data_IF_306760861018
#
_entry.id   IF_306760861018
#
_cell.length_a   1.000
_cell.length_b   1.000
_cell.length_c   1.000
_cell.angle_alpha   90.00
_cell.angle_beta   90.00
_cell.angle_gamma   90.00
#
_symmetry.space_group_name_H-M   'P 1'
#
loop_
_entity.id
_entity.type
_entity.pdbx_description
1 polymer ?
#
# COMPACT_ATOMS: atom_id res chain seq x y z
N UNK A 1 20.40 2.73 4.54
CA UNK A 1 20.18 1.29 5.05
C UNK A 1 19.21 1.12 4.63
N UNK A 2 18.90 0.34 4.36
CA UNK A 2 16.80 -0.06 3.59
C UNK A 2 16.66 -1.24 2.85
N UNK A 3 15.71 -1.92 3.06
CA UNK A 3 15.66 -3.09 1.92
C UNK A 3 14.11 -3.05 1.08
N UNK A 4 14.12 -3.40 0.48
CA UNK A 4 13.06 -2.99 -0.68
C UNK A 4 12.61 -4.16 -1.48
N UNK A 5 11.45 -3.82 -2.87
CA UNK A 5 11.26 -5.09 -3.62
C UNK A 5 10.36 -4.41 -4.78
N UNK A 6 10.84 -4.49 -5.60
CA UNK A 6 10.10 -3.73 -6.99
C UNK A 6 9.58 -5.14 -7.66
N UNK A 7 8.48 -5.48 -8.64
CA UNK A 7 7.58 -6.54 -9.28
C UNK A 7 6.37 -5.94 -10.05
N UNK A 8 6.39 -6.44 -11.16
CA UNK A 8 5.36 -6.96 -11.92
C UNK A 8 4.90 -7.97 -11.66
N UNK A 9 3.16 -7.93 -11.88
CA UNK A 9 2.42 -9.14 -11.51
C UNK A 9 1.95 -8.74 -13.22
N UNK A 10 2.46 -10.48 -14.05
CA UNK A 10 2.20 -10.61 -15.11
C UNK A 10 0.65 -10.88 -15.23
N UNK A 11 -0.41 -11.17 -14.20
CA UNK A 11 -1.95 -11.54 -14.52
C UNK A 11 -2.56 -10.48 -14.45
N UNK A 12 -1.99 -9.27 -13.67
CA UNK A 12 -2.77 -7.99 -13.66
C UNK A 12 -2.22 -6.95 -14.76
N UNK A 13 -1.06 -7.10 -14.79
CA UNK A 13 -0.19 -6.06 -15.45
C UNK A 13 0.09 -4.85 -14.46
N UNK A 14 0.22 -5.03 -13.18
CA UNK A 14 0.49 -4.10 -12.04
C UNK A 14 2.12 -3.79 -11.87
N UNK A 15 2.09 -2.68 -12.10
CA UNK A 15 3.85 -2.52 -10.81
C UNK A 15 3.98 -1.93 -9.82
N UNK A 16 4.25 -2.53 -8.78
CA UNK A 16 4.87 -2.41 -7.57
C UNK A 16 5.99 -2.55 -6.82
N UNK A 17 6.07 -1.36 -5.78
CA UNK A 17 7.27 -1.21 -4.75
C UNK A 17 7.11 -1.24 -3.58
N UNK A 18 8.17 -1.82 -2.51
CA UNK A 18 7.91 -1.68 -0.87
C UNK A 18 9.08 -1.56 -0.72
N UNK A 19 9.09 -0.72 0.73
CA UNK A 19 10.27 -0.93 1.18
C UNK A 19 9.99 -0.21 3.08
N UNK A 20 11.25 -1.12 3.58
CA UNK A 20 11.28 -0.28 4.86
C UNK A 20 12.55 -0.14 5.33
N UNK A 21 13.16 0.51 6.52
CA UNK A 21 13.98 1.21 6.90
C UNK A 21 14.08 2.01 8.02
N UNK A 22 15.00 2.21 9.06
CA UNK A 22 15.61 2.83 9.69
C UNK A 22 16.37 4.11 9.82
N UNK A 23 14.73 5.28 8.75
CA UNK A 23 15.20 6.20 8.60
C UNK A 23 13.68 6.65 8.40
N UNK A 24 13.44 7.63 8.75
CA UNK A 24 12.19 8.95 8.71
C UNK A 24 11.78 8.56 7.52
N UNK A 25 10.11 8.52 7.20
CA UNK A 25 10.02 8.55 6.38
C UNK A 25 10.45 8.55 4.91
N UNK A 26 10.99 7.22 4.93
CA UNK A 26 11.58 6.28 3.59
C UNK A 26 10.73 6.03 2.60
N UNK A 27 9.78 6.16 2.56
CA UNK A 27 8.61 6.21 0.69
C UNK A 27 8.81 7.05 0.24
N UNK A 28 8.90 8.58 1.04
CA UNK A 28 8.77 9.68 -0.07
C UNK A 28 9.98 9.57 -0.55
N UNK A 29 11.44 9.28 -0.28
CA UNK A 29 12.50 8.92 -1.16
C UNK A 29 12.61 8.03 -1.85
N UNK A 30 12.44 6.63 -1.68
CA UNK A 30 12.56 5.52 -2.54
C UNK A 30 11.51 4.78 -3.32
N UNK A 31 10.35 5.11 -2.95
CA UNK A 31 9.11 4.33 -3.81
C UNK A 31 8.95 5.53 -4.48
N UNK A 32 8.94 4.92 -6.02
CA UNK A 32 8.35 5.75 -7.36
C UNK A 32 7.38 4.52 -8.23
N UNK A 33 6.28 4.91 -9.04
CA UNK A 33 5.67 4.14 -9.75
C UNK A 33 4.55 5.35 -10.69
N UNK A 34 4.64 4.66 -11.79
CA UNK A 34 3.19 5.57 -12.55
C UNK A 34 3.08 4.27 -13.55
N UNK A 35 1.34 4.36 -13.34
CA UNK A 35 0.52 3.53 -14.32
C UNK A 35 0.97 3.60 -16.03
N UNK A 36 1.44 2.20 -16.35
CA UNK A 36 1.42 1.45 -17.59
C UNK A 36 2.69 1.93 -17.93
N UNK A 37 3.78 2.73 -16.97
CA UNK A 37 4.91 2.95 -16.95
C UNK A 37 5.98 1.96 -16.11
N UNK A 38 5.72 1.87 -14.85
CA UNK A 38 6.65 1.02 -13.97
C UNK A 38 6.69 1.22 -12.99
N UNK A 39 7.67 0.46 -11.99
CA UNK A 39 8.22 1.21 -10.77
C UNK A 39 9.57 0.89 -10.50
N UNK A 40 10.15 2.04 -9.18
CA UNK A 40 11.30 2.11 -8.75
C UNK A 40 11.54 2.55 -7.09
N UNK A 41 12.82 1.75 -7.01
CA UNK A 41 13.57 1.87 -5.79
C UNK A 41 14.75 2.44 -5.92
N UNK A 42 15.04 3.64 -5.22
CA UNK A 42 16.01 4.37 -4.85
C UNK A 42 16.53 4.12 -3.62
N UNK A 43 17.30 3.59 -3.09
CA UNK A 43 18.17 3.75 -1.79
C UNK A 43 19.83 3.69 -1.57
N UNK A 44 20.15 3.58 -0.80
CA UNK A 44 21.87 3.36 0.10
C UNK A 44 22.19 5.05 0.43
N UNK A 45 22.96 5.18 -0.71
CA UNK A 45 23.52 6.84 -0.54
C UNK A 45 22.40 7.30 -1.65
N UNK A 46 20.86 7.41 -1.23
CA UNK A 46 19.96 7.73 -1.74
C UNK A 46 20.28 9.23 -3.04
N UNK A 47 20.26 8.62 -4.40
CA UNK A 47 19.83 9.37 -5.31
C UNK A 47 18.42 9.83 -5.55
N UNK A 48 17.71 10.76 -5.37
CA UNK A 48 16.08 10.89 -5.49
C UNK A 48 15.52 10.83 -7.01
N UNK A 49 16.67 11.82 -7.96
CA UNK A 49 16.18 11.63 -9.49
C UNK A 49 15.53 9.99 -9.94
N UNK A 50 16.63 9.28 -9.70
CA UNK A 50 16.66 8.06 -10.36
C UNK A 50 15.15 7.91 -10.45
N UNK A 51 14.23 8.27 -9.38
CA UNK A 51 12.92 7.39 -9.48
C UNK A 51 12.18 8.25 -10.81
N UNK A 52 11.90 9.59 -10.84
CA UNK A 52 11.30 10.08 -12.51
C UNK A 52 12.09 10.16 -13.11
N UNK A 53 13.35 9.99 -13.42
CA UNK A 53 14.28 10.20 -14.32
C UNK A 53 14.36 8.58 -14.45
N UNK A 54 13.87 7.77 -13.78
CA UNK A 54 13.93 5.78 -14.69
C UNK A 54 12.64 6.08 -15.24
N UNK A 55 11.49 6.40 -14.66
CA UNK A 55 10.17 6.78 -14.93
C UNK A 55 10.24 7.42 -16.74
N UNK A 56 10.79 8.34 -17.12
CA UNK A 56 10.51 8.91 -17.36
C UNK A 56 11.13 8.65 -18.59
N UNK A 57 12.49 7.51 -18.69
CA UNK A 57 13.19 7.15 -19.52
C UNK A 57 12.17 5.93 -20.57
N UNK A 58 11.28 4.91 -19.12
CA UNK A 58 10.58 3.89 -19.31
C UNK A 58 9.27 4.41 -20.38
N UNK A 59 8.81 5.50 -19.85
CA UNK A 59 7.94 6.00 -20.79
C UNK A 59 7.84 6.56 -21.91
N UNK A 60 9.30 6.80 -22.01
CA UNK A 60 10.23 7.13 -23.37
C UNK A 60 10.25 5.86 -24.31
N UNK A 61 10.26 4.87 -24.01
CA UNK A 61 10.14 3.53 -24.35
C UNK A 61 11.77 2.91 -24.52
N UNK A 62 12.30 3.06 -23.17
CA UNK A 62 13.60 1.89 -22.82
C UNK A 62 12.79 1.25 -21.27
N UNK A 63 13.19 -0.10 -22.20
CA UNK A 63 13.63 -0.87 -20.53
C UNK A 63 13.48 -0.88 -19.99
N UNK A 64 13.44 -1.31 -18.12
CA UNK A 64 13.90 -0.98 -17.19
C UNK A 64 15.37 -1.18 -16.94
N UNK A 65 16.11 -2.20 -17.54
CA UNK A 65 17.44 -2.63 -17.83
C UNK A 65 18.26 -1.58 -18.60
N UNK A 66 17.54 -0.63 -19.88
CA UNK A 66 18.22 -0.03 -20.44
C UNK A 66 18.09 1.65 -20.09
N UNK A 67 16.91 1.64 -19.13
CA UNK A 67 16.78 3.04 -18.56
C UNK A 67 18.32 2.91 -17.43
N UNK A 68 17.99 1.92 -16.59
CA UNK A 68 19.26 2.30 -15.62
C UNK A 68 20.21 1.99 -15.50
N UNK A 69 21.07 1.31 -16.55
CA UNK A 69 22.41 1.29 -17.49
C UNK A 69 22.43 2.78 -17.71
N UNK A 70 21.54 3.26 -18.44
CA UNK A 70 22.29 4.65 -18.69
C UNK A 70 21.91 5.64 -17.45
N UNK A 71 20.87 5.97 -16.91
CA UNK A 71 21.38 6.56 -15.67
C UNK A 71 22.03 6.39 -14.23
N UNK A 72 22.86 5.16 -14.14
CA UNK A 72 23.86 4.54 -13.68
C UNK A 72 25.06 4.66 -14.15
N UNK A 73 25.58 5.22 -15.29
CA UNK A 73 26.50 5.41 -16.60
C UNK A 73 26.70 7.06 -16.48
N UNK A 74 25.77 7.76 -15.99
CA UNK A 74 25.80 9.26 -15.89
C UNK A 74 26.32 9.73 -14.46
N UNK A 75 25.62 9.09 -13.25
CA UNK A 75 26.29 9.42 -12.42
C UNK A 75 27.86 9.12 -11.62
N UNK A 76 28.14 10.14 -11.31
CA UNK A 76 29.33 9.74 -10.98
C UNK A 76 29.48 9.37 -9.19
N UNK A 77 28.64 9.15 -8.98
CA UNK A 77 28.35 8.20 -7.48
C UNK A 77 27.76 6.77 -7.32
N UNK A 78 27.85 6.63 -8.40
CA UNK A 78 27.00 4.99 -8.60
C UNK A 78 27.06 4.25 -8.13
N UNK A 79 29.05 4.13 -7.37
CA UNK A 79 29.10 2.99 -6.69
C UNK A 79 28.82 3.12 -5.39
N UNK A 80 28.36 3.94 -5.24
CA UNK A 80 27.31 3.66 -3.31
C UNK A 80 25.85 4.04 -4.04
N UNK A 81 25.24 3.53 -4.87
CA UNK A 81 23.78 3.91 -5.41
C UNK A 81 22.86 2.44 -4.97
N UNK A 82 22.31 2.18 -4.71
CA UNK A 82 21.31 1.19 -5.07
C UNK A 82 20.08 1.38 -5.78
N UNK A 83 19.72 1.05 -6.83
CA UNK A 83 18.25 0.96 -7.21
C UNK A 83 17.66 -0.07 -8.18
N UNK A 84 16.19 -0.63 -8.18
CA UNK A 84 16.21 -0.68 -8.73
C UNK A 84 14.84 -0.50 -9.78
N UNK A 85 14.47 -0.82 -11.04
CA UNK A 85 13.24 -0.52 -11.81
C UNK A 85 13.02 -2.04 -12.43
N UNK A 86 11.48 -1.60 -12.48
CA UNK A 86 10.12 -2.79 -13.34
C UNK A 86 9.76 -2.07 -14.38
N UNK A 87 9.49 -2.09 -15.20
CA UNK A 87 8.60 -1.76 -16.86
C UNK A 87 7.65 -2.29 -16.58
N UNK A 88 6.46 -1.79 -17.57
CA UNK A 88 5.00 -2.50 -17.58
C UNK A 88 4.75 -3.72 -18.73
N UNK A 89 5.96 -4.40 -18.87
CA UNK A 89 6.19 -5.67 -19.72
C UNK A 89 7.12 -6.58 -19.37
N UNK A 90 7.41 -6.25 -17.54
CA UNK A 90 7.93 -7.07 -16.35
C UNK A 90 9.38 -7.44 -16.97
N UNK A 91 10.13 -6.39 -17.67
CA UNK A 91 11.30 -6.02 -17.93
C UNK A 91 12.24 -5.56 -16.34
N UNK A 92 13.03 -6.29 -16.15
CA UNK A 92 13.66 -5.58 -14.56
C UNK A 92 15.50 -5.48 -14.36
N UNK A 93 15.64 -4.20 -13.46
CA UNK A 93 16.78 -4.32 -13.98
C UNK A 93 17.73 -3.78 -12.11
N UNK A 94 18.61 -3.97 -11.62
CA UNK A 94 18.96 -3.74 -10.42
C UNK A 94 20.28 -3.13 -10.46
N UNK A 95 20.93 -2.32 -9.42
CA UNK A 95 22.23 -2.22 -9.28
C UNK A 95 22.44 -1.99 -8.08
N UNK A 96 23.32 -2.49 -7.61
CA UNK A 96 23.83 -2.21 -6.06
C UNK A 96 25.35 -2.05 -6.74
N UNK A 97 25.47 -1.02 -5.85
CA UNK A 97 27.36 -0.40 -6.62
C UNK A 97 28.34 -0.95 -4.98
N UNK A 98 29.30 -0.78 -5.50
CA UNK A 98 30.48 -1.92 -5.33
C UNK A 98 31.13 -1.15 -3.79
N UNK A 99 30.76 0.05 -3.62
CA UNK A 99 30.87 0.78 -2.09
C UNK A 99 29.78 1.24 -1.24
N UNK A 100 28.78 0.50 -1.71
CA UNK A 100 27.26 0.44 -0.71
C UNK A 100 27.38 -0.37 0.40
N UNK A 101 27.27 0.13 1.63
CA UNK A 101 28.01 -0.43 3.14
C UNK A 101 26.96 -2.02 3.46
N UNK A 102 27.89 -2.97 3.66
CA UNK A 102 27.90 -4.20 3.99
C UNK A 102 26.98 -4.30 5.06
N UNK A 103 26.01 -5.02 5.11
CA UNK A 103 25.76 -6.47 4.38
C UNK A 103 25.19 -5.66 3.27
N UNK A 104 25.05 -5.96 1.99
CA UNK A 104 24.21 -5.09 0.69
C UNK A 104 24.31 -6.03 -0.67
N UNK A 105 23.34 -6.21 -1.42
CA UNK A 105 23.32 -7.01 -2.40
C UNK A 105 21.61 -7.03 -2.95
N UNK A 106 21.52 -8.02 -4.29
CA UNK A 106 20.36 -7.94 -4.49
C UNK A 106 20.01 -9.54 -4.90
N UNK A 107 18.67 -9.72 -5.14
CA UNK A 107 17.97 -10.76 -5.92
C UNK A 107 17.59 -10.68 -7.17
N UNK A 108 17.85 -10.89 -8.50
CA UNK A 108 17.25 -10.10 -9.27
C UNK A 108 16.34 -11.62 -10.32
N UNK A 109 14.98 -11.38 -10.55
CA UNK A 109 14.15 -12.66 -10.67
C UNK A 109 13.45 -12.26 -12.14
N UNK A 110 12.73 -12.62 -12.71
CA UNK A 110 12.27 -12.49 -13.91
C UNK A 110 11.20 -11.37 -13.67
N UNK A 111 10.55 -11.17 -12.78
CA UNK A 111 9.48 -10.05 -12.44
C UNK A 111 9.38 -8.99 -11.54
N UNK A 112 10.84 -9.22 -10.65
CA UNK A 112 10.88 -8.88 -9.44
C UNK A 112 12.76 -8.68 -9.16
N UNK A 113 12.86 -7.55 -8.05
CA UNK A 113 14.27 -7.85 -7.82
C UNK A 113 13.84 -7.17 -6.12
N UNK A 114 14.35 -7.69 -5.75
CA UNK A 114 14.77 -7.66 -3.82
C UNK A 114 16.30 -7.25 -3.80
N UNK A 115 16.25 -6.19 -2.96
CA UNK A 115 17.22 -5.45 -2.59
C UNK A 115 17.62 -5.14 -1.09
N UNK A 116 18.91 -5.14 -0.13
CA UNK A 116 19.54 -4.74 0.76
C UNK A 116 20.75 -3.49 0.87
N UNK A 117 20.90 -3.23 1.88
CA UNK A 117 22.55 -2.21 2.19
C UNK A 117 22.30 -2.31 3.55
N UNK A 118 23.28 -2.20 4.28
CA UNK A 118 23.54 -2.28 5.67
C UNK A 118 22.60 -2.95 6.47
N UNK A 119 22.77 -4.31 5.72
CA UNK A 119 21.55 -5.47 6.58
C UNK A 119 22.33 -6.24 8.08
N UNK A 120 21.43 -7.07 8.47
CA UNK A 120 22.42 -7.61 9.47
C UNK A 120 22.93 -8.89 9.31
N UNK A 121 22.17 -9.39 8.06
CA UNK A 121 22.47 -10.99 7.37
C UNK A 121 22.89 -10.45 5.73
N UNK A 122 23.37 -11.31 4.88
CA UNK A 122 23.64 -11.69 3.43
C UNK A 122 22.19 -12.20 2.79
N UNK A 123 21.44 -12.94 3.77
CA UNK A 123 20.49 -13.76 3.45
C UNK A 123 18.85 -12.61 2.80
N UNK A 124 18.83 -11.74 3.41
CA UNK A 124 17.52 -10.70 3.89
C UNK A 124 17.02 -10.25 2.42
N UNK A 125 17.74 -10.28 0.84
CA UNK A 125 17.27 -9.81 -0.08
C UNK A 125 16.50 -11.51 -0.90
N UNK A 126 17.55 -12.38 -0.39
CA UNK A 126 16.96 -14.03 -1.46
C UNK A 126 16.09 -14.51 -0.05
N UNK A 127 15.95 -14.22 0.72
CA UNK A 127 14.41 -14.66 1.83
C UNK A 127 13.33 -13.83 1.11
N UNK A 128 13.59 -12.53 0.77
CA UNK A 128 12.37 -11.28 0.28
C UNK A 128 12.16 -11.99 -0.99
N UNK A 129 12.81 -12.16 -2.02
CA UNK A 129 12.65 -12.91 -3.33
C UNK A 129 11.89 -14.05 -3.08
N UNK A 130 12.74 -15.33 -2.60
CA UNK A 130 11.97 -16.46 -2.02
C UNK A 130 10.56 -16.18 -1.89
N UNK A 131 9.77 -15.24 -0.72
CA UNK A 131 8.71 -15.39 -0.20
C UNK A 131 7.71 -14.47 -1.29
N UNK A 132 8.16 -13.80 -1.63
CA UNK A 132 7.35 -12.87 -3.13
C UNK A 132 6.89 -13.77 -3.93
N UNK A 133 8.13 -14.88 -4.73
CA UNK A 133 7.59 -15.76 -5.36
C UNK A 133 6.74 -16.80 -4.99
N UNK A 134 6.86 -17.07 -3.50
CA UNK A 134 5.50 -18.31 -3.29
C UNK A 134 4.52 -17.63 -2.89
N UNK A 135 4.14 -16.00 -2.63
CA UNK A 135 3.18 -15.66 -1.91
C UNK A 135 1.80 -15.55 -2.89
N UNK A 136 0.84 -15.82 -2.12
CA UNK A 136 -0.39 -15.78 -3.19
C UNK A 136 -1.30 -14.34 -2.65
N UNK A 137 -2.04 -14.41 -3.65
CA UNK A 137 -2.93 -13.14 -3.70
C UNK A 137 -2.74 -12.07 -4.28
N UNK A 138 -3.01 -10.68 -3.98
CA UNK A 138 -2.70 -9.22 -4.68
C UNK A 138 -1.25 -9.25 -4.38
N UNK A 139 -0.52 -8.48 -5.51
CA UNK A 139 0.82 -7.91 -5.66
C UNK A 139 1.06 -6.61 -4.22
N UNK A 140 0.23 -6.33 -3.99
CA UNK A 140 0.57 -5.59 -2.49
C UNK A 140 0.33 -6.50 -1.18
N UNK A 141 -0.13 -7.54 -1.36
CA UNK A 141 -0.03 -8.86 -0.08
C UNK A 141 1.54 -9.07 -0.37
N UNK A 142 1.92 -9.92 -1.46
CA UNK A 142 3.17 -10.30 -2.07
C UNK A 142 4.50 -9.72 -1.79
N UNK A 143 4.18 -8.30 -1.83
CA UNK A 143 5.19 -7.21 -1.60
C UNK A 143 5.24 -7.28 -0.37
N UNK A 144 4.34 -6.96 1.14
CA UNK A 144 4.35 -6.99 2.42
C UNK A 144 4.87 -8.54 2.78
N UNK A 145 4.62 -9.74 2.17
CA UNK A 145 4.88 -10.84 2.19
C UNK A 145 6.64 -11.00 2.24
N UNK A 146 7.05 -10.27 1.31
CA UNK A 146 8.49 -10.00 1.41
C UNK A 146 8.96 -9.18 2.38
N UNK A 147 8.68 -8.10 2.91
CA UNK A 147 8.97 -7.20 3.00
C UNK A 147 9.28 -7.56 5.03
N UNK A 148 8.46 -8.82 5.37
CA UNK A 148 8.15 -9.53 6.57
C UNK A 148 9.06 -10.88 6.71
N UNK A 149 9.54 -11.24 5.44
CA UNK A 149 10.46 -12.29 5.65
C UNK A 149 11.78 -11.85 5.17
N UNK A 150 12.24 -10.75 4.57
CA UNK A 150 13.06 -9.49 4.70
C UNK A 150 13.70 -9.54 6.39
N UNK A 151 12.97 -9.02 7.31
CA UNK A 151 12.44 -8.38 8.61
C UNK A 151 13.10 -9.77 9.46
N UNK A 152 12.29 -10.72 8.68
CA UNK A 152 12.77 -12.03 9.86
C UNK A 152 14.37 -12.71 9.49
N UNK A 153 14.61 -12.32 7.99
CA UNK A 153 16.09 -12.74 8.06
C UNK A 153 16.75 -12.04 8.53
N UNK A 154 16.87 -10.48 9.23
CA UNK A 154 17.32 -9.52 10.31
C UNK A 154 17.35 -8.30 10.01
N UNK A 155 17.05 -8.32 8.82
CA UNK A 155 16.15 -6.88 7.74
C UNK A 155 17.70 -5.86 8.39
N UNK A 156 17.11 -4.70 8.74
CA UNK A 156 18.42 -3.26 8.87
C UNK A 156 18.79 -3.43 10.75
N UNK A 157 20.07 -3.52 10.27
CA UNK A 157 20.91 -3.99 11.29
C UNK A 157 20.66 -2.61 12.59
N UNK A 158 20.20 -1.71 12.38
CA UNK A 158 19.80 -0.29 13.11
C UNK A 158 18.39 -0.76 13.94
N UNK A 159 17.79 -1.65 13.35
CA UNK A 159 16.17 -1.98 13.54
C UNK A 159 15.42 -1.20 12.56
N UNK A 160 13.74 -0.84 13.00
CA UNK A 160 12.70 -0.30 12.27
C UNK A 160 12.77 0.76 12.77
N UNK A 161 12.02 1.27 11.84
CA UNK A 161 10.89 2.70 11.82
C UNK A 161 10.37 3.52 10.83
N UNK A 162 10.33 3.27 9.46
CA UNK A 162 9.66 3.72 8.19
C UNK A 162 9.16 2.18 7.53
N UNK A 163 7.85 2.33 6.57
CA UNK A 163 7.92 1.64 5.75
C UNK A 163 6.56 1.99 4.57
N UNK A 164 6.98 2.05 3.48
CA UNK A 164 5.94 1.98 2.07
C UNK A 164 5.55 0.85 1.27
N UNK A 165 4.48 1.22 0.60
CA UNK A 165 4.34 0.24 -0.38
C UNK A 165 3.47 1.47 -1.16
N UNK A 166 3.88 0.71 -2.75
CA UNK A 166 3.24 2.10 -3.63
C UNK A 166 2.78 0.86 -4.77
N UNK A 167 1.71 0.70 -5.22
CA UNK A 167 1.77 -0.16 -6.35
C UNK A 167 0.35 1.04 -7.64
N UNK A 168 0.53 0.72 -9.03
CA UNK A 168 0.33 1.16 -9.96
C UNK A 168 -0.53 0.19 -10.44
N UNK A 169 -1.55 0.77 -11.52
CA UNK A 169 -2.04 -0.47 -12.80
C UNK A 169 -1.60 0.02 -13.60
N UNK A 170 -1.57 -1.21 -14.81
CA UNK A 170 -1.03 -1.40 -15.59
C UNK A 170 -1.74 -0.54 -16.83
N UNK A 171 -2.96 0.77 -16.76
CA UNK A 171 -3.01 1.72 -17.59
C UNK A 171 -3.48 2.68 -17.15
N UNK A 172 -4.03 4.11 -17.02
CA UNK A 172 -4.58 4.97 -16.64
C UNK A 172 -3.68 6.90 -16.39
N UNK A 173 -3.86 7.19 -15.76
CA UNK A 173 -3.84 8.44 -15.40
C UNK A 173 -2.32 9.03 -14.45
N UNK A 174 -1.64 9.49 -14.89
CA UNK A 174 -0.29 9.77 -13.84
C UNK A 174 -0.19 9.58 -12.08
N UNK A 175 -1.60 10.16 -12.00
CA UNK A 175 -1.93 10.23 -10.39
C UNK A 175 -2.57 8.98 -10.16
N UNK A 176 -3.15 8.18 -10.73
CA UNK A 176 -3.99 6.75 -9.93
C UNK A 176 -2.65 5.88 -9.57
N UNK A 177 -3.70 5.12 -8.71
CA UNK A 177 -2.64 4.02 -7.54
C UNK A 177 -3.85 3.05 -7.16
N UNK A 178 -3.62 1.85 -7.28
CA UNK A 178 -4.11 0.71 -6.35
C UNK A 178 -3.78 1.19 -5.05
N UNK A 179 -2.65 1.04 -4.75
CA UNK A 179 -2.00 1.17 -3.18
C UNK A 179 -1.06 2.81 -3.12
N UNK A 180 -0.92 3.41 -1.97
CA UNK A 180 0.31 4.48 -1.65
C UNK A 180 -0.12 4.35 -0.39
N UNK A 181 0.83 3.59 0.81
CA UNK A 181 0.81 3.59 1.75
C UNK A 181 1.96 3.98 2.38
N UNK A 182 1.88 4.66 3.43
CA UNK A 182 3.21 4.71 4.11
C UNK A 182 3.02 4.93 5.94
N UNK A 183 4.13 4.56 6.77
CA UNK A 183 4.19 4.46 7.58
C UNK A 183 5.50 4.99 7.87
N UNK A 184 5.72 6.88 8.46
CA UNK A 184 6.46 7.24 8.36
C UNK A 184 7.60 7.74 9.36
N UNK A 185 6.93 7.07 10.87
CA UNK A 185 7.63 6.83 11.79
C UNK A 185 6.93 5.72 13.34
N UNK A 186 7.37 4.72 13.17
CA UNK A 186 6.76 3.69 14.08
C UNK A 186 7.63 2.45 14.47
N UNK A 187 7.77 1.81 15.80
CA UNK A 187 8.27 1.21 16.44
C UNK A 187 8.09 -0.76 15.36
N UNK A 188 6.86 -0.81 14.88
CA UNK A 188 6.63 -1.76 14.25
C UNK A 188 6.02 -1.34 13.38
N UNK A 189 6.75 -0.73 11.95
CA UNK A 189 6.53 -0.19 10.94
C UNK A 189 5.56 -1.08 9.64
N UNK A 190 6.08 -2.53 9.82
CA UNK A 190 5.48 -3.51 8.95
C UNK A 190 4.04 -3.92 9.31
N UNK A 191 3.88 -4.23 10.86
CA UNK A 191 2.40 -4.38 11.40
C UNK A 191 1.76 -3.23 10.76
N UNK A 192 2.12 -2.06 11.17
CA UNK A 192 1.16 -0.68 10.91
C UNK A 192 0.87 -0.40 9.27
N UNK A 193 1.82 -0.52 8.69
CA UNK A 193 1.70 -0.75 7.18
C UNK A 193 0.52 -2.14 6.71
N UNK A 194 0.57 -2.93 7.46
CA UNK A 194 -0.49 -4.26 7.10
C UNK A 194 -1.84 -4.16 7.84
N UNK A 195 -1.45 -3.28 8.48
CA UNK A 195 -3.34 -2.77 9.22
C UNK A 195 -3.86 -2.12 8.04
N UNK A 196 -3.11 -0.71 7.63
CA UNK A 196 -3.49 0.40 6.83
C UNK A 196 -3.91 -0.70 5.20
N UNK A 197 -3.52 -1.61 5.14
CA UNK A 197 -3.73 -2.06 3.93
C UNK A 197 -4.53 -2.76 3.46
N UNK A 198 -5.41 -3.14 5.04
CA UNK A 198 -6.34 -3.78 5.54
C UNK A 198 -7.62 -3.08 5.63
N UNK A 199 -7.02 -1.73 6.03
CA UNK A 199 -8.17 -0.53 6.32
C UNK A 199 -8.32 0.03 5.41
N UNK A 200 -7.31 0.17 3.94
CA UNK A 200 -7.87 0.24 2.54
C UNK A 200 -8.59 -0.19 2.06
N UNK A 201 -8.08 -1.88 2.09
CA UNK A 201 -9.30 -2.62 1.61
C UNK A 201 -10.68 -2.34 2.01
N UNK A 202 -11.24 -2.45 3.06
CA UNK A 202 -11.82 -2.21 4.06
C UNK A 202 -12.98 -0.55 3.34
N UNK A 203 -12.13 0.00 3.12
CA UNK A 203 -12.93 1.79 2.65
C UNK A 203 -13.03 1.64 1.24
N UNK A 204 -12.50 0.85 0.06
CA UNK A 204 -12.48 0.25 -1.40
C UNK A 204 -13.76 -0.96 -1.03
N UNK A 205 -14.34 -1.62 0.19
CA UNK A 205 -15.32 -1.69 -0.15
C UNK A 205 -16.59 -1.08 0.02
N UNK A 206 -16.58 -0.05 1.12
CA UNK A 206 -17.46 0.63 1.68
C UNK A 206 -17.59 1.74 0.47
N UNK A 207 -16.69 2.20 -0.97
CA UNK A 207 -16.76 3.06 -1.51
C UNK A 207 -17.67 2.56 -2.62
N UNK A 208 -17.65 1.17 -2.95
CA UNK A 208 -18.73 0.19 -3.57
C UNK A 208 -20.11 0.70 -2.99
N UNK A 209 -20.21 0.53 -1.78
CA UNK A 209 -21.05 0.68 -1.27
C UNK A 209 -22.21 2.07 -1.82
N UNK A 210 -21.25 3.04 -1.71
CA UNK A 210 -21.49 4.74 -2.16
C UNK A 210 -21.92 4.31 -3.82
N UNK A 211 -21.29 4.01 -4.30
CA UNK A 211 -21.84 4.35 -5.83
C UNK A 211 -22.96 3.05 -5.93
N UNK A 212 -23.32 1.81 -5.28
CA UNK A 212 -24.61 0.87 -5.74
C UNK A 212 -25.80 2.03 -4.81
N UNK A 213 -25.38 2.60 -3.72
CA UNK A 213 -26.26 3.87 -3.10
C UNK A 213 -26.72 5.20 -3.89
N UNK A 214 -25.88 5.50 -4.67
CA UNK A 214 -25.82 6.63 -6.26
C UNK A 214 -26.82 6.15 -6.85
N UNK A 215 -26.40 4.49 -7.42
CA UNK A 215 -27.89 3.80 -8.39
C UNK A 215 -28.66 3.57 -7.62
N UNK A 216 -29.44 4.03 -6.32
CA UNK A 216 -30.59 3.43 -5.60
C UNK A 216 -30.35 2.09 -4.98
N UNK A 217 -29.67 1.09 -5.33
CA UNK A 217 -29.38 -0.14 -4.69
C UNK A 217 -29.19 0.06 -3.32
N UNK A 218 -29.93 0.25 -2.60
CA UNK A 218 -29.95 0.58 -1.20
C UNK A 218 -29.41 -0.70 -0.36
N UNK A 219 -30.24 -1.93 -0.63
CA UNK A 219 -30.02 -2.86 -0.10
C UNK A 219 -28.86 -3.23 -0.73
N UNK A 220 -28.23 -3.67 -1.67
CA UNK A 220 -26.62 -3.85 -1.83
C UNK A 220 -25.88 -3.20 -1.40
N UNK A 221 -26.19 -1.98 -1.66
CA UNK A 221 -24.99 -0.91 -0.68
C UNK A 221 -24.78 -1.33 1.02
N UNK A 222 -26.08 -1.74 1.53
CA UNK A 222 -26.11 -1.35 3.10
C UNK A 222 -25.36 -3.41 3.09
N UNK A 223 -25.59 -4.31 2.34
CA UNK A 223 -24.86 -5.40 1.90
C UNK A 223 -22.63 -4.88 2.36
N UNK A 224 -22.77 -3.86 1.67
CA UNK A 224 -21.24 -3.46 1.32
C UNK A 224 -20.38 -2.76 2.51
N UNK A 225 -21.55 -2.23 3.28
CA UNK A 225 -21.33 -1.21 4.33
C UNK A 225 -20.83 -2.28 5.56
N UNK A 226 -21.60 -3.51 5.59
CA UNK A 226 -21.30 -4.31 6.40
C UNK A 226 -20.01 -5.01 6.36
N UNK A 227 -19.87 -5.09 5.35
CA UNK A 227 -18.75 -6.43 4.82
C UNK A 227 -17.74 -5.30 5.38
N UNK A 228 -17.69 -4.29 4.44
CA UNK A 228 -16.29 -3.10 4.89
C UNK A 228 -16.33 -2.97 6.76
N UNK A 229 -17.17 -2.83 7.18
CA UNK A 229 -17.02 -3.00 8.76
C UNK A 229 -16.66 -4.27 9.42
N UNK A 230 -17.01 -5.28 8.84
CA UNK A 230 -16.76 -6.61 9.22
C UNK A 230 -15.39 -7.07 8.78
N UNK A 231 -14.52 -6.12 8.16
CA UNK A 231 -12.98 -5.77 7.40
C UNK A 231 -12.20 -5.28 8.75
N UNK A 232 -12.87 -4.14 8.78
CA UNK A 232 -12.46 -3.45 9.99
C UNK A 232 -13.30 -3.03 11.10
N UNK A 233 -13.63 -3.82 12.34
CA UNK A 233 -14.42 -3.42 12.64
C UNK A 233 -14.23 -2.38 14.67
N UNK A 234 -12.79 -2.32 14.10
CA UNK A 234 -12.48 -0.78 15.22
C UNK A 234 -12.74 0.35 14.77
N UNK A 235 -13.30 0.14 13.21
CA UNK A 235 -13.13 1.69 12.28
C UNK A 235 -14.39 2.20 12.68
N UNK A 236 -14.38 3.72 13.24
CA UNK A 236 -15.17 4.29 13.66
C UNK A 236 -16.11 4.67 12.09
N UNK A 237 -15.57 5.02 11.52
CA UNK A 237 -16.67 5.16 10.06
C UNK A 237 -17.51 4.05 9.66
N UNK A 238 -16.66 3.12 9.47
CA UNK A 238 -17.34 2.01 9.17
C UNK A 238 -18.34 1.54 9.95
N UNK A 239 -17.84 1.77 11.09
CA UNK A 239 -19.07 1.29 12.14
C UNK A 239 -20.38 2.16 11.89
N UNK A 240 -20.26 3.39 11.85
CA UNK A 240 -21.61 3.96 11.98
C UNK A 240 -22.48 3.81 10.49
N UNK A 241 -21.62 4.12 9.39
CA UNK A 241 -22.34 3.69 7.86
C UNK A 241 -23.01 2.11 7.79
N UNK A 242 -22.15 1.14 8.87
CA UNK A 242 -22.73 -0.35 8.94
C UNK A 242 -24.00 -0.36 9.85
N UNK A 243 -23.74 0.44 10.82
CA UNK A 243 -25.16 0.64 12.10
C UNK A 243 -26.33 1.40 11.51
N UNK A 244 -26.43 1.87 10.43
CA UNK A 244 -27.55 2.60 9.84
C UNK A 244 -27.89 1.80 8.92
N UNK A 245 -27.10 0.80 7.93
CA UNK A 245 -27.53 -0.28 7.00
C UNK A 245 -28.25 -1.30 7.30
N UNK A 246 -27.66 -1.32 8.87
CA UNK A 246 -27.99 -2.70 9.36
C UNK A 246 -29.69 -2.53 10.35
N UNK A 247 -29.95 -1.26 10.60
CA UNK A 247 -31.26 -0.67 11.38
C UNK A 247 -32.29 -0.14 9.88
N UNK A 248 -31.78 0.33 8.58
CA UNK A 248 -32.35 0.01 7.68
C UNK A 248 -33.46 -1.02 7.19
N UNK A 249 -32.24 -2.30 7.30
CA UNK A 249 -32.58 -3.73 6.76
C UNK A 249 -33.12 -4.45 8.13
N UNK A 250 -33.71 -3.65 9.23
CA UNK A 250 -34.74 -3.99 10.00
C UNK A 250 -33.68 -4.85 11.40
N UNK A 251 -32.54 -4.93 11.18
CA UNK A 251 -31.50 -5.61 12.14
C UNK A 251 -31.29 -4.68 13.12
N UNK A 252 -31.88 -4.33 14.14
CA UNK A 252 -32.42 -3.05 14.66
C UNK A 252 -31.11 -3.59 16.43
N UNK A 253 -31.20 -5.41 16.30
CA UNK A 253 -30.42 -6.17 17.73
C UNK A 253 -28.96 -5.46 17.36
N UNK A 254 -28.83 -5.79 16.20
CA UNK A 254 -26.81 -5.81 15.59
C UNK A 254 -26.75 -4.09 15.74
N UNK A 255 -27.41 -3.58 14.67
CA UNK A 255 -27.62 -2.35 14.38
C UNK A 255 -27.77 -0.85 15.25
N UNK A 256 -28.36 -0.94 16.45
CA UNK A 256 -28.49 -0.32 17.91
C UNK A 256 -27.23 -0.03 18.48
N UNK A 257 -26.80 -1.68 19.56
CA UNK A 257 -25.56 -1.56 19.98
C UNK A 257 -24.13 -0.47 19.42
N UNK A 258 -24.31 -1.24 17.97
CA UNK A 258 -23.63 -0.84 17.24
C UNK A 258 -23.19 1.13 17.10
N UNK A 259 -24.29 1.48 16.73
CA UNK A 259 -24.64 2.77 16.75
C UNK A 259 -24.16 3.58 17.78
N UNK A 260 -24.59 3.10 19.04
CA UNK A 260 -24.49 3.46 20.01
C UNK A 260 -23.26 3.68 20.80
N UNK A 261 -22.29 2.64 20.74
CA UNK A 261 -21.00 2.40 20.62
C UNK A 261 -20.35 3.69 20.05
N UNK A 262 -20.52 3.57 18.16
CA UNK A 262 -19.68 4.66 18.08
C UNK A 262 -20.21 6.56 18.23
N UNK A 263 -21.60 6.52 18.56
CA UNK A 263 -22.16 8.21 18.77
C UNK A 263 -21.33 8.48 20.45
N UNK A 264 -20.69 7.56 21.25
CA UNK A 264 -20.13 7.75 22.41
C UNK A 264 -19.02 8.07 22.21
N UNK A 265 -18.18 7.52 20.96
CA UNK A 265 -16.50 7.84 21.10
C UNK A 265 -16.16 9.24 20.92
N UNK A 266 -17.43 10.17 20.21
CA UNK A 266 -17.34 11.33 19.55
C UNK A 266 -18.52 12.00 19.67
N UNK A 267 -18.57 13.39 19.73
CA UNK A 267 -20.11 13.96 19.49
C UNK A 267 -20.48 14.01 17.97
N UNK A 268 -19.57 14.47 17.81
CA UNK A 268 -19.63 14.82 16.13
C UNK A 268 -20.38 13.73 15.44
N UNK A 269 -20.65 12.60 15.43
CA UNK A 269 -21.70 11.78 15.26
C UNK A 269 -22.82 11.48 15.39
N UNK A 270 -23.06 12.00 16.54
CA UNK A 270 -24.38 12.12 16.87
C UNK A 270 -24.79 13.59 15.89
N UNK A 271 -24.13 14.42 15.89
CA UNK A 271 -24.19 16.00 15.16
C UNK A 271 -24.46 15.37 13.38
N UNK A 272 -23.82 14.57 12.86
CA UNK A 272 -23.48 13.98 11.56
C UNK A 272 -24.71 13.58 11.25
N UNK A 273 -25.20 12.34 11.99
CA UNK A 273 -26.62 11.66 12.40
C UNK A 273 -27.73 12.83 12.12
N UNK A 274 -27.71 13.71 12.85
CA UNK A 274 -28.55 15.09 12.86
C UNK A 274 -28.47 15.61 11.52
N UNK A 275 -27.95 15.92 11.01
CA UNK A 275 -27.40 16.24 9.46
C UNK A 275 -27.72 15.67 8.33
N UNK A 276 -27.85 14.25 8.31
CA UNK A 276 -28.13 13.38 7.10
C UNK A 276 -30.04 13.33 7.16
N UNK A 277 -30.06 13.29 6.06
CA UNK A 277 -31.59 12.93 5.06
C UNK A 277 -31.43 11.58 5.24
N UNK A 278 -32.63 10.86 5.13
CA UNK A 278 -33.11 9.86 4.35
C UNK A 278 -32.42 9.01 3.05
N UNK A 279 -32.50 9.84 2.45
CA UNK A 279 -31.67 9.76 0.56
C UNK A 279 -30.29 9.92 0.79
N UNK A 280 -29.49 10.69 1.86
CA UNK A 280 -28.39 10.34 2.29
C UNK A 280 -27.83 9.08 2.75
N UNK A 281 -29.02 8.65 3.85
CA UNK A 281 -28.33 7.61 4.35
C UNK A 281 -29.63 6.86 4.98
N UNK A 282 -30.83 5.92 4.25
CA UNK A 282 -32.08 5.37 4.36
C UNK A 282 -32.47 5.03 6.27
N UNK A 283 -31.35 4.21 6.68
CA UNK A 283 -31.54 4.15 8.34
C UNK A 283 -31.76 5.36 9.39
N UNK A 284 -31.57 6.45 9.03
CA UNK A 284 -31.04 7.66 9.21
C UNK A 284 -32.38 8.24 10.36
N UNK A 285 -33.96 8.60 9.93
CA UNK A 285 -35.05 8.42 10.18
C UNK A 285 -34.89 7.76 11.60
N UNK A 286 -34.97 5.92 11.75
CA UNK A 286 -35.42 5.39 12.68
C UNK A 286 -33.73 5.10 13.66
N UNK A 287 -32.90 5.10 12.88
CA UNK A 287 -31.55 5.27 14.30
C UNK A 287 -31.90 6.63 15.51
N UNK A 288 -32.28 8.10 14.18
CA UNK A 288 -32.42 9.04 15.40
C UNK A 288 -33.73 8.74 16.21
N UNK A 289 -35.06 8.08 16.10
CA UNK A 289 -35.75 7.70 16.52
C UNK A 289 -35.16 6.70 17.99
N UNK A 290 -34.52 5.36 17.34
CA UNK A 290 -34.22 4.69 18.56
C UNK A 290 -33.12 5.01 19.29
N UNK A 291 -32.18 6.27 19.30
CA UNK A 291 -31.81 6.98 20.01
C UNK A 291 -32.58 8.41 20.95
N UNK A 292 -33.36 8.76 20.20
CA UNK A 292 -34.01 9.85 21.31
C UNK A 292 -33.90 10.83 20.18
N UNK A 293 -33.10 11.42 19.37
CA UNK A 293 -32.91 12.73 19.15
C UNK A 293 -32.99 13.03 17.93
#
# INVERSE_FOLDING_TARGET
MTYSLVAFDPDTGECGVAVQSHWFSVGGLVTWGEPGVGAVATQANVEVAYGPRGLARMRAGASAPEALVELVAADELGAVRQVAMVDAHGGVGAHTGAECMSFCGQELSNHHSAQGNLMATDRVWGEMSAAFEAGEGSLAERLLDALDAGEAAGGDVRGRQSAAILVVPPEGEPWQRVIELRVEDNPEPLVELRRLVALKAAYECAAEGDDLQGHGDYGAAAAKYIEAWEMAPECEELSFWASLSLIHLGDVDRGLPLLRRTVATHAGWTQLLGMLDEGEAPGTPEARRLLGI
#
